data_IF_066067555847
#
_entry.id   IF_066067555847
#
_cell.length_a   1.000
_cell.length_b   1.000
_cell.length_c   1.000
_cell.angle_alpha   90.00
_cell.angle_beta   90.00
_cell.angle_gamma   90.00
#
_symmetry.space_group_name_H-M   'P 1'
#
loop_
_entity.id
_entity.type
_entity.pdbx_description
1 polymer ?
#
# COMPACT_ATOMS: atom_id res chain seq x y z
N UNK A 1 18.12 8.54 -12.29
CA UNK A 1 17.42 7.14 -12.82
C UNK A 1 15.89 7.77 -13.24
N UNK A 2 15.53 7.36 -14.41
CA UNK A 2 14.43 7.13 -15.01
C UNK A 2 13.73 5.55 -15.50
N UNK A 3 12.89 4.81 -15.20
CA UNK A 3 12.45 3.29 -15.57
C UNK A 3 11.38 3.17 -15.01
N UNK A 4 10.81 1.99 -15.31
CA UNK A 4 9.21 1.91 -15.07
C UNK A 4 9.12 0.99 -13.90
N UNK A 5 8.03 1.30 -13.02
CA UNK A 5 7.45 0.40 -11.61
C UNK A 5 6.18 0.77 -11.49
N UNK A 6 5.64 -0.70 -10.67
CA UNK A 6 4.27 -0.97 -10.78
C UNK A 6 4.20 -2.09 -9.51
N UNK A 7 2.59 -2.30 -8.99
CA UNK A 7 2.88 -3.77 -8.23
C UNK A 7 2.44 -4.86 -9.17
N UNK A 8 2.87 -5.69 -8.78
CA UNK A 8 1.74 -7.23 -9.15
C UNK A 8 1.06 -7.71 -8.00
N UNK A 9 -0.21 -7.53 -8.11
CA UNK A 9 -1.20 -7.83 -6.94
C UNK A 9 -2.15 -8.89 -7.81
N UNK A 10 -2.20 -10.56 -7.08
CA UNK A 10 -2.97 -11.24 -7.29
C UNK A 10 -3.41 -11.43 -8.86
N UNK A 11 -1.95 -11.20 -9.58
CA UNK A 11 -1.64 -11.46 -10.84
C UNK A 11 -2.20 -10.20 -11.88
N UNK A 12 -2.64 -9.37 -11.10
CA UNK A 12 -3.06 -7.92 -11.92
C UNK A 12 -1.62 -6.80 -11.73
N UNK A 13 -1.42 -6.09 -12.72
CA UNK A 13 -1.07 -4.85 -12.68
C UNK A 13 -1.42 -3.55 -12.18
N UNK A 14 -1.27 -3.30 -11.31
CA UNK A 14 -1.20 -1.80 -10.39
C UNK A 14 -0.19 -0.43 -10.66
N UNK A 15 -0.68 0.35 -10.98
CA UNK A 15 -0.28 1.38 -11.57
C UNK A 15 -0.07 1.65 -12.84
N UNK A 16 0.86 2.13 -13.76
CA UNK A 16 0.78 2.72 -14.99
C UNK A 16 2.51 2.16 -15.33
N UNK A 17 2.96 0.94 -15.61
CA UNK A 17 4.19 0.44 -15.78
C UNK A 17 4.73 1.29 -16.94
N UNK A 18 3.57 1.92 -18.17
CA UNK A 18 4.24 2.03 -19.34
C UNK A 18 4.41 3.29 -19.69
N UNK A 19 4.24 4.14 -18.96
CA UNK A 19 4.18 6.02 -18.34
C UNK A 19 5.90 6.46 -18.23
N UNK A 20 6.63 5.40 -17.29
CA UNK A 20 7.45 5.63 -16.53
C UNK A 20 7.75 6.44 -15.50
N UNK A 21 8.09 6.37 -14.82
CA UNK A 21 8.67 6.88 -13.75
C UNK A 21 9.92 7.34 -13.55
N UNK A 22 10.08 8.75 -12.34
CA UNK A 22 11.35 8.76 -11.70
C UNK A 22 11.33 8.06 -10.83
N UNK A 23 12.22 6.44 -10.74
CA UNK A 23 12.66 5.68 -9.38
C UNK A 23 13.57 6.27 -8.79
N UNK A 24 13.88 7.28 -8.51
CA UNK A 24 14.38 8.35 -7.32
C UNK A 24 13.11 8.93 -6.81
N UNK A 25 12.29 9.61 -7.43
CA UNK A 25 10.96 9.67 -6.16
C UNK A 25 10.27 8.35 -6.08
N UNK A 26 10.14 7.43 -6.20
CA UNK A 26 9.67 5.96 -6.02
C UNK A 26 10.45 5.81 -4.48
N UNK A 27 12.00 5.60 -4.93
CA UNK A 27 12.60 5.32 -3.82
C UNK A 27 12.51 6.43 -2.64
N UNK A 28 12.34 7.72 -2.57
CA UNK A 28 12.04 8.56 -1.80
C UNK A 28 10.67 8.14 -0.47
N UNK A 29 10.05 7.46 -1.68
CA UNK A 29 8.23 7.31 -0.98
C UNK A 29 8.27 6.24 -0.38
N UNK A 30 9.46 5.04 -0.83
CA UNK A 30 9.09 3.76 -0.47
C UNK A 30 9.70 3.85 1.05
N UNK A 31 11.06 4.92 1.61
CA UNK A 31 11.35 5.35 2.95
C UNK A 31 9.95 5.18 3.66
N UNK A 32 8.71 5.90 3.61
CA UNK A 32 7.77 5.70 4.27
C UNK A 32 7.07 4.56 4.68
N UNK A 33 6.59 3.75 3.56
CA UNK A 33 5.84 2.66 3.35
C UNK A 33 7.02 1.70 4.33
N UNK A 34 7.82 1.34 4.09
CA UNK A 34 8.98 0.54 4.73
C UNK A 34 9.19 0.76 5.96
N UNK A 35 8.96 2.35 6.34
CA UNK A 35 9.64 2.85 8.13
C UNK A 35 7.87 2.15 8.73
N UNK A 36 7.00 2.21 8.18
CA UNK A 36 5.75 2.01 8.42
C UNK A 36 5.58 0.23 8.50
N UNK A 37 6.86 -0.27 8.45
CA UNK A 37 7.07 -2.10 8.33
C UNK A 37 6.57 -2.72 9.27
N UNK A 38 5.44 -3.86 9.65
CA UNK A 38 4.59 -4.31 10.76
C UNK A 38 3.71 -3.54 11.89
N UNK A 39 3.87 -2.16 11.47
CA UNK A 39 2.85 -1.54 12.04
C UNK A 39 1.84 -1.09 11.54
N UNK A 40 1.10 -2.63 10.74
CA UNK A 40 -0.16 -2.79 10.00
C UNK A 40 -1.25 -3.61 10.84
N UNK A 41 -0.91 -4.74 11.85
CA UNK A 41 -1.86 -5.24 12.86
C UNK A 41 -2.87 -4.60 13.25
N UNK A 42 -3.99 -5.03 12.65
CA UNK A 42 -5.17 -4.95 13.02
C UNK A 42 -6.46 -5.26 12.89
N UNK A 43 -6.47 -6.90 13.71
CA UNK A 43 -7.22 -7.58 13.12
C UNK A 43 -8.41 -7.62 13.44
N UNK A 44 -9.30 -6.86 13.94
CA UNK A 44 -10.64 -6.14 14.15
C UNK A 44 -10.97 -5.83 12.64
N UNK A 45 -10.40 -4.97 12.31
CA UNK A 45 -10.22 -4.42 10.95
C UNK A 45 -10.47 -5.27 9.86
N UNK A 46 -9.26 -6.34 9.89
CA UNK A 46 -8.75 -6.85 9.23
C UNK A 46 -9.90 -8.46 8.65
N UNK A 47 -10.74 -8.64 9.83
CA UNK A 47 -12.17 -9.15 9.84
C UNK A 47 -13.35 -9.30 8.92
N UNK A 48 -13.29 -7.82 8.59
CA UNK A 48 -14.51 -7.49 7.67
C UNK A 48 -14.62 -7.67 5.97
N UNK A 49 -15.20 -7.39 5.25
CA UNK A 49 -15.54 -7.69 4.53
C UNK A 49 -14.49 -6.35 3.22
N UNK A 50 -13.75 -6.87 2.57
CA UNK A 50 -12.86 -5.51 2.10
C UNK A 50 -13.36 -4.28 1.61
N UNK A 51 -14.42 -4.11 0.46
CA UNK A 51 -15.02 -2.91 0.41
C UNK A 51 -15.35 -2.19 1.55
N UNK A 52 -16.10 -2.93 2.62
CA UNK A 52 -15.96 -1.86 3.81
C UNK A 52 -14.23 -1.62 4.65
N UNK A 53 -13.58 -2.49 4.69
CA UNK A 53 -12.00 -2.31 4.93
C UNK A 53 -11.50 -0.68 3.88
N UNK A 54 -11.96 -1.23 3.00
CA UNK A 54 -11.54 -0.38 2.05
C UNK A 54 -12.18 0.95 2.12
N UNK A 55 -13.60 0.95 2.36
CA UNK A 55 -14.16 2.67 2.67
C UNK A 55 -13.43 2.98 3.95
N UNK A 56 -13.71 2.49 5.21
CA UNK A 56 -13.65 2.56 6.51
C UNK A 56 -12.00 3.33 6.28
N UNK A 57 -10.93 2.82 5.60
CA UNK A 57 -9.45 3.42 5.45
C UNK A 57 -9.33 4.75 4.26
N UNK A 58 -10.24 4.58 3.57
CA UNK A 58 -10.44 5.73 2.18
C UNK A 58 -10.86 7.09 3.11
N UNK A 59 -11.88 7.03 4.04
CA UNK A 59 -12.65 7.99 4.45
C UNK A 59 -11.44 8.43 5.61
N UNK A 60 -10.92 7.59 6.55
CA UNK A 60 -10.10 8.10 7.19
C UNK A 60 -9.05 8.83 6.98
N UNK A 61 -8.55 8.71 5.90
CA UNK A 61 -7.37 9.36 5.02
C UNK A 61 -7.59 10.83 4.82
N UNK A 62 -9.32 10.62 4.36
CA UNK A 62 -9.65 11.94 4.01
C UNK A 62 -10.22 12.90 4.86
N UNK A 63 -10.64 12.51 6.36
CA UNK A 63 -10.83 12.88 7.12
C UNK A 63 -12.22 13.09 7.09
N UNK A 64 -13.13 12.56 6.43
CA UNK A 64 -14.55 12.41 6.75
C UNK A 64 -15.07 11.62 7.47
N UNK A 65 -14.81 10.42 8.00
CA UNK A 65 -15.19 9.42 8.72
C UNK A 65 -14.21 9.12 9.35
N UNK A 66 -14.53 8.61 10.97
CA UNK A 66 -13.72 7.99 12.34
C UNK A 66 -14.40 6.81 12.73
N UNK A 67 -14.91 6.29 11.63
CA UNK A 67 -15.50 5.11 12.33
C UNK A 67 -14.43 3.64 12.19
N UNK A 68 -13.59 3.90 11.50
CA UNK A 68 -12.16 2.93 11.76
C UNK A 68 -11.57 2.91 12.81
N UNK A 69 -11.97 4.05 13.93
CA UNK A 69 -11.24 3.78 15.36
C UNK A 69 -12.38 2.71 16.30
N UNK A 70 -13.58 2.55 15.67
CA UNK A 70 -14.19 1.37 16.24
C UNK A 70 -13.66 -0.15 15.87
N UNK A 71 -12.53 -0.09 15.17
CA UNK A 71 -12.01 -0.88 14.78
C UNK A 71 -10.92 -1.27 15.41
N UNK A 72 -10.19 -0.01 15.36
CA UNK A 72 -8.61 -0.22 15.56
C UNK A 72 -8.41 0.99 17.17
N UNK A 73 -7.68 1.27 17.56
CA UNK A 73 -7.18 2.17 18.70
C UNK A 73 -6.95 3.58 18.20
N UNK A 74 -7.36 4.58 19.13
CA UNK A 74 -7.30 5.96 19.04
C UNK A 74 -5.62 6.11 18.54
N UNK A 75 -4.61 5.86 18.98
CA UNK A 75 -3.57 6.03 18.75
C UNK A 75 -3.03 5.70 17.23
N UNK A 76 -4.08 4.83 16.90
CA UNK A 76 -3.56 3.64 15.30
C UNK A 76 -3.47 5.00 14.43
N UNK A 77 -2.58 4.94 13.67
CA UNK A 77 -2.78 5.92 12.69
C UNK A 77 -3.12 5.18 11.27
N UNK A 78 -4.32 5.47 10.55
CA UNK A 78 -4.76 4.85 9.39
C UNK A 78 -3.80 5.58 8.01
N UNK A 79 -2.62 6.34 7.91
CA UNK A 79 -1.65 6.29 6.70
C UNK A 79 -1.11 5.31 6.82
N UNK A 80 -0.54 4.40 7.68
CA UNK A 80 0.20 3.36 8.02
C UNK A 80 -0.06 2.50 6.72
N UNK A 81 -1.55 1.89 7.37
CA UNK A 81 -2.28 1.20 5.76
C UNK A 81 -2.17 1.43 4.39
N UNK A 82 -1.77 2.51 3.83
CA UNK A 82 -1.64 3.40 3.06
C UNK A 82 -0.55 2.90 2.31
N UNK A 83 -0.60 2.13 1.61
CA UNK A 83 0.87 1.22 0.66
C UNK A 83 1.05 1.53 -0.93
N UNK A 84 -0.18 2.30 -1.27
CA UNK A 84 0.02 2.90 -2.52
C UNK A 84 1.19 3.85 -2.49
N UNK A 85 2.27 4.13 -3.56
CA UNK A 85 3.34 5.20 -3.72
C UNK A 85 2.72 6.11 -4.27
N UNK A 86 2.84 8.00 -3.65
CA UNK A 86 2.50 8.92 -4.13
C UNK A 86 3.20 9.36 -5.02
N UNK A 87 2.93 8.78 -6.59
CA UNK A 87 3.59 9.27 -7.42
C UNK A 87 3.17 8.72 -9.09
N UNK A 88 2.75 9.60 -9.72
CA UNK A 88 1.82 9.48 -10.90
C UNK A 88 1.20 8.74 -11.43
N UNK A 89 2.48 7.42 -11.34
CA UNK A 89 2.29 6.02 -12.32
C UNK A 89 1.25 5.49 -11.21
N UNK A 90 1.04 6.14 -9.84
CA UNK A 90 -0.38 5.60 -9.47
C UNK A 90 -1.57 5.96 -8.73
N UNK A 91 -1.44 7.36 -9.70
CA UNK A 91 -2.75 8.24 -9.23
C UNK A 91 -4.02 7.61 -9.22
N UNK A 92 -4.01 6.87 -10.18
CA UNK A 92 -5.41 5.79 -10.36
C UNK A 92 -5.84 5.47 -9.79
N UNK A 93 -4.97 4.63 -8.52
CA UNK A 93 -5.10 3.60 -7.44
C UNK A 93 -5.30 4.15 -6.47
N UNK A 94 -5.79 3.20 -5.57
CA UNK A 94 -5.86 3.40 -4.08
C UNK A 94 -5.72 1.37 -3.68
N UNK A 95 -4.12 1.64 -2.93
CA UNK A 95 -3.68 0.49 -2.43
C UNK A 95 -3.65 0.06 -0.75
N UNK A 96 -4.33 -0.21 0.06
CA UNK A 96 -4.40 -0.86 1.25
C UNK A 96 -3.54 -1.86 1.71
N UNK A 97 -2.79 -2.15 2.77
CA UNK A 97 -2.57 -3.27 3.46
C UNK A 97 -3.17 -3.43 4.92
N UNK A 98 -3.54 -4.22 5.38
CA UNK A 98 -3.95 -4.51 7.11
C UNK A 98 -3.72 -5.95 6.65
N UNK A 99 -3.23 -6.17 8.47
CA UNK A 99 -2.82 -7.49 9.16
C UNK A 99 -3.43 -7.73 9.85
N UNK A 100 -4.02 -9.45 9.46
CA UNK A 100 -4.85 -10.13 10.86
C UNK A 100 -3.85 -11.14 10.99
N UNK A 101 -4.65 -12.08 12.31
CA UNK A 101 -3.84 -12.88 12.89
C UNK A 101 -3.39 -13.93 11.92
N UNK A 102 -3.93 -14.16 11.00
CA UNK A 102 -3.49 -15.48 9.78
C UNK A 102 -2.72 -15.04 9.08
N UNK A 103 -3.39 -13.58 8.09
CA UNK A 103 -3.20 -13.60 6.71
C UNK A 103 -3.10 -12.03 6.62
N UNK A 104 -2.27 -11.74 5.92
CA UNK A 104 -2.78 -10.25 5.62
C UNK A 104 -3.77 -9.83 4.40
N UNK A 105 -4.34 -8.81 4.43
CA UNK A 105 -5.15 -8.49 2.67
C UNK A 105 -4.47 -7.24 2.29
N UNK A 106 -3.93 -7.27 1.25
CA UNK A 106 -3.66 -6.43 0.11
C UNK A 106 -5.26 -6.03 -0.60
N UNK A 107 -5.35 -4.97 -0.36
CA UNK A 107 -6.90 -4.14 -1.20
C UNK A 107 -6.72 -3.35 -1.93
N UNK A 108 -7.49 -2.61 -3.10
CA UNK A 108 -7.26 -2.38 -4.28
C UNK A 108 -8.48 -1.93 -4.91
N UNK A 109 -8.27 -0.31 -5.54
CA UNK A 109 -8.94 -0.07 -6.21
C UNK A 109 -8.89 1.14 -7.14
N UNK A 110 -9.04 0.54 -8.23
CA UNK A 110 -9.03 1.58 -9.49
C UNK A 110 -10.06 2.89 -9.01
N UNK A 111 -9.30 4.31 -9.19
CA UNK A 111 -9.90 5.64 -8.95
C UNK A 111 -11.47 5.53 -9.80
N UNK A 112 -12.64 6.18 -9.60
CA UNK A 112 -13.74 6.00 -10.13
C UNK A 112 -14.45 4.84 -10.65
N UNK A 113 -13.97 3.91 -9.67
CA UNK A 113 -14.18 2.59 -10.20
C UNK A 113 -15.12 2.15 -8.80
N UNK A 114 -16.22 0.90 -8.64
CA UNK A 114 -16.52 0.42 -7.57
C UNK A 114 -16.10 -0.61 -6.94
N UNK A 115 -15.42 -1.12 -7.63
CA UNK A 115 -14.95 -2.83 -8.05
C UNK A 115 -13.26 -3.01 -7.06
N UNK A 116 -14.06 -3.36 -5.80
CA UNK A 116 -12.81 -2.88 -4.85
C UNK A 116 -12.33 -4.65 -5.15
N UNK A 117 -10.82 -4.96 -4.92
CA UNK A 117 -10.67 -5.82 -4.88
C UNK A 117 -9.35 -6.26 -4.34
N UNK A 118 -8.94 -7.44 -3.68
CA UNK A 118 -8.58 -7.86 -3.01
C UNK A 118 -7.89 -9.42 -3.45
N UNK A 119 -6.45 -9.74 -2.25
CA UNK A 119 -5.58 -10.68 -2.20
C UNK A 119 -4.98 -10.93 -1.04
N UNK A 120 -4.96 -12.15 -0.43
CA UNK A 120 -4.61 -12.23 0.92
C UNK A 120 -2.75 -12.74 0.25
N UNK A 121 -2.30 -12.49 1.50
CA UNK A 121 -0.85 -12.64 1.66
C UNK A 121 -0.22 -13.14 2.73
N UNK A 122 0.30 -13.93 2.82
CA UNK A 122 1.13 -14.23 4.55
C UNK A 122 1.80 -13.18 4.99
N UNK A 123 1.52 -12.43 6.48
CA UNK A 123 1.36 -11.60 7.47
C UNK A 123 2.82 -11.42 6.90
N UNK A 124 3.77 -9.96 6.89
CA UNK A 124 4.72 -9.34 7.02
C UNK A 124 5.65 -10.03 5.29
N UNK A 125 5.07 -10.63 4.09
CA UNK A 125 5.26 -10.89 2.95
C UNK A 125 5.15 -9.05 2.39
N UNK A 126 4.41 -8.72 2.79
CA UNK A 126 4.84 -7.13 1.72
C UNK A 126 5.99 -6.47 2.55
N UNK A 127 6.19 -6.58 3.87
CA UNK A 127 7.23 -5.52 3.98
C UNK A 127 8.22 -6.43 3.68
N UNK A 128 8.69 -7.71 3.64
CA UNK A 128 10.07 -7.99 2.89
C UNK A 128 9.89 -7.79 1.37
N UNK A 129 8.85 -7.45 0.75
CA UNK A 129 8.99 -7.74 -0.40
C UNK A 129 9.03 -5.97 -0.96
N UNK A 130 9.01 -5.11 -0.23
CA UNK A 130 9.04 -3.98 -0.11
C UNK A 130 10.25 -3.11 0.32
N UNK A 131 10.87 -3.99 1.21
CA UNK A 131 11.92 -3.81 1.86
C UNK A 131 13.45 -3.79 0.90
N UNK A 132 13.32 -5.18 0.22
CA UNK A 132 13.94 -5.70 -0.82
C UNK A 132 14.18 -5.11 -2.24
N UNK A 133 12.89 -4.66 -2.16
CA UNK A 133 12.52 -4.06 -3.37
C UNK A 133 13.27 -2.15 -3.65
N UNK A 134 13.39 -1.52 -2.09
CA UNK A 134 13.95 -0.95 -1.58
C UNK A 134 15.41 -0.26 -1.77
N UNK A 135 16.02 -1.98 -1.50
CA UNK A 135 17.43 -2.29 -1.37
C UNK A 135 18.04 -1.78 -2.50
N UNK A 136 17.02 -3.12 -3.74
CA UNK A 136 17.62 -2.77 -5.00
C UNK A 136 17.70 -1.36 -5.80
N UNK A 137 16.73 -0.58 -5.63
CA UNK A 137 16.73 0.81 -6.45
C UNK A 137 17.55 1.68 -5.32
N UNK A 138 18.39 1.44 -3.93
CA UNK A 138 19.17 2.08 -3.48
C UNK A 138 20.59 1.51 -4.43
N UNK A 139 21.20 0.16 -4.44
CA UNK A 139 21.89 -0.31 -5.32
C UNK A 139 21.91 0.24 -6.71
N UNK A 140 20.84 0.41 -7.32
CA UNK A 140 20.72 1.29 -8.76
C UNK A 140 21.39 2.59 -8.89
N UNK A 141 20.44 3.22 -7.54
CA UNK A 141 21.39 4.66 -7.26
C UNK A 141 22.75 4.98 -7.39
N UNK A 142 23.09 4.14 -5.99
CA UNK A 142 24.58 3.99 -6.37
C UNK A 142 25.20 3.96 -7.32
N UNK A 143 25.25 3.30 -8.28
CA UNK A 143 25.87 3.31 -9.31
C UNK A 143 25.81 4.41 -10.58
N UNK A 144 24.70 4.88 -10.04
CA UNK A 144 24.46 6.36 -11.02
C UNK A 144 25.40 7.45 -10.50
N UNK A 145 25.91 7.39 -9.01
CA UNK A 145 27.05 7.92 -8.53
C UNK A 145 28.21 8.22 -8.49
#
# INVERSE_FOLDING_TARGET
>A
MFGRFCYWIGGERVGDYDAGASLRDVLFQLKYIVGDGGERFCPRLAALPAAKIFKLIFDALRETNRDIFDYASLDFMPARLDVCIPVDIFNAWNVFLIEGEEEAKLIYQAEGTQDTKLTTLPVGEFDFVIKATQSELEGLLAKEL
#
